data_IF_563564724971
#
_entry.id   IF_563564724971
#
_cell.length_a   1.000
_cell.length_b   1.000
_cell.length_c   1.000
_cell.angle_alpha   90.00
_cell.angle_beta   90.00
_cell.angle_gamma   90.00
#
_symmetry.space_group_name_H-M   'P 1'
#
loop_
_entity.id
_entity.type
_entity.pdbx_description
1 polymer ?
#
# COMPACT_ATOMS: atom_id res chain seq x y z
N UNK A 1 11.77 3.03 -11.92
CA UNK A 1 12.28 3.04 -10.72
C UNK A 1 11.50 3.74 -9.89
N UNK A 2 11.83 3.50 -8.57
CA UNK A 2 11.05 4.13 -7.26
C UNK A 2 11.03 5.88 -6.97
N UNK A 3 12.54 5.35 -6.96
CA UNK A 3 12.59 6.98 -6.99
C UNK A 3 12.20 8.40 -7.74
N UNK A 4 12.29 7.50 -8.90
CA UNK A 4 11.61 8.94 -9.77
C UNK A 4 9.67 8.62 -9.83
N UNK A 5 9.05 7.60 -9.10
CA UNK A 5 8.12 7.61 -9.25
C UNK A 5 7.56 8.33 -7.60
N UNK A 6 8.26 8.14 -7.09
CA UNK A 6 8.24 9.33 -5.53
C UNK A 6 8.47 10.82 -5.81
N UNK A 7 9.61 11.69 -6.65
CA UNK A 7 9.55 12.42 -7.09
C UNK A 7 8.35 13.03 -7.84
N UNK A 8 7.77 11.89 -8.86
CA UNK A 8 6.94 12.73 -9.76
C UNK A 8 5.68 13.16 -8.84
N UNK A 9 5.65 11.87 -7.70
CA UNK A 9 4.36 12.07 -6.90
C UNK A 9 4.70 13.34 -6.10
N UNK A 10 5.65 13.54 -5.70
CA UNK A 10 6.09 14.64 -4.62
C UNK A 10 5.86 16.06 -5.46
N UNK A 11 6.22 16.34 -6.98
CA UNK A 11 6.34 17.43 -7.76
C UNK A 11 4.78 17.54 -8.24
N UNK A 12 3.57 16.81 -8.28
CA UNK A 12 2.77 16.72 -8.94
C UNK A 12 1.58 16.95 -7.64
N UNK A 13 1.67 16.12 -6.84
CA UNK A 13 0.49 16.23 -5.00
C UNK A 13 -0.42 15.00 -5.62
N UNK A 14 0.02 14.45 -6.65
CA UNK A 14 -1.07 13.09 -6.85
C UNK A 14 -0.61 11.93 -6.78
N UNK A 15 -0.45 11.24 -5.97
CA UNK A 15 0.26 9.94 -5.32
C UNK A 15 -0.99 8.75 -5.86
N UNK A 16 -1.84 9.05 -5.94
CA UNK A 16 -3.22 8.30 -6.33
C UNK A 16 -3.33 8.11 -7.92
N UNK A 17 -2.89 9.38 -8.78
CA UNK A 17 -2.59 9.57 -9.95
C UNK A 17 -1.48 8.25 -10.68
N UNK A 18 -0.67 8.38 -10.05
CA UNK A 18 1.07 7.95 -10.86
C UNK A 18 0.66 6.22 -10.47
N UNK A 19 0.11 5.55 -11.48
CA UNK A 19 0.31 4.17 -11.58
C UNK A 19 1.79 3.14 -11.40
N UNK A 20 2.06 2.45 -10.52
CA UNK A 20 3.24 2.00 -10.35
C UNK A 20 3.87 1.04 -11.29
N UNK A 21 4.54 0.28 -11.63
CA UNK A 21 4.73 -0.49 -12.59
C UNK A 21 4.75 -1.75 -12.38
N UNK A 22 4.10 -2.10 -13.59
CA UNK A 22 3.77 -4.18 -13.40
C UNK A 22 5.16 -4.74 -12.47
N UNK A 23 3.82 -5.63 -12.14
CA UNK A 23 5.29 -6.60 -10.67
C UNK A 23 4.34 -8.04 -11.23
N UNK A 24 5.22 -8.97 -10.93
CA UNK A 24 4.21 -10.25 -11.25
C UNK A 24 4.34 -11.06 -9.75
N UNK A 25 5.60 -10.25 -8.60
CA UNK A 25 5.23 -10.86 -7.47
C UNK A 25 5.65 -9.79 -6.60
N UNK A 26 4.29 -9.28 -5.89
CA UNK A 26 4.24 -9.15 -5.19
C UNK A 26 4.45 -8.71 -3.68
N UNK A 27 5.48 -8.10 -3.04
CA UNK A 27 5.59 -7.90 -1.78
C UNK A 27 4.34 -7.01 -0.53
N UNK A 28 4.44 -7.52 0.57
CA UNK A 28 3.59 -6.32 1.62
C UNK A 28 4.85 -6.58 2.43
N UNK A 29 4.88 -4.87 3.27
CA UNK A 29 5.96 -5.20 4.27
C UNK A 29 5.06 -4.29 5.29
N UNK A 30 4.73 -4.95 6.66
CA UNK A 30 4.52 -3.87 7.89
C UNK A 30 5.97 -2.96 8.23
N UNK A 31 5.66 -1.64 8.22
CA UNK A 31 6.84 -0.91 8.93
C UNK A 31 6.14 0.12 10.53
N UNK A 32 6.76 -0.26 11.30
CA UNK A 32 6.21 0.57 12.60
C UNK A 32 7.46 2.01 12.58
N UNK A 33 6.61 2.99 12.39
CA UNK A 33 6.65 4.61 12.69
C UNK A 33 6.99 4.92 14.40
N UNK A 34 7.25 4.49 15.11
CA UNK A 34 7.40 4.56 16.93
C UNK A 34 6.12 5.50 17.35
N UNK A 35 5.82 6.38 16.69
CA UNK A 35 5.36 7.44 16.91
C UNK A 35 4.09 7.74 15.69
N UNK A 36 2.22 7.72 16.45
CA UNK A 36 1.23 8.13 15.87
C UNK A 36 1.75 9.27 15.33
N UNK A 37 1.18 9.78 14.04
CA UNK A 37 0.95 11.36 13.90
C UNK A 37 -0.32 11.75 13.61
N UNK A 38 0.05 12.64 13.63
CA UNK A 38 -1.31 13.56 13.65
C UNK A 38 -1.51 14.06 12.28
N UNK A 39 -3.24 14.01 11.06
CA UNK A 39 -2.93 14.14 9.87
C UNK A 39 -4.26 15.58 10.32
N UNK A 40 -4.16 16.37 9.06
CA UNK A 40 -6.11 16.83 8.83
C UNK A 40 -6.71 15.90 8.14
N UNK A 41 -7.59 16.40 8.54
CA UNK A 41 -8.90 15.49 7.73
C UNK A 41 -10.00 16.13 7.97
N UNK A 42 -10.30 17.32 7.30
CA UNK A 42 -11.28 18.27 7.10
C UNK A 42 -11.76 18.67 8.35
N UNK A 43 -12.59 19.77 8.07
CA UNK A 43 -12.69 21.07 8.98
C UNK A 43 -14.01 20.26 10.08
N UNK A 44 -13.72 20.63 10.92
CA UNK A 44 -15.26 21.25 11.90
C UNK A 44 -16.61 21.79 11.36
N UNK A 45 -17.10 21.95 11.66
CA UNK A 45 -18.15 23.07 11.37
C UNK A 45 -17.92 24.70 12.12
N UNK A 46 -17.38 24.65 12.65
CA UNK A 46 -16.81 26.61 12.97
C UNK A 46 -15.64 26.11 12.17
N UNK A 47 -15.21 25.78 11.56
CA UNK A 47 -13.84 25.80 10.61
C UNK A 47 -12.82 25.93 11.11
N UNK A 48 -12.71 25.12 12.21
CA UNK A 48 -11.58 24.94 12.90
C UNK A 48 -10.74 22.93 12.32
N UNK A 49 -10.00 23.09 11.76
CA UNK A 49 -9.04 22.21 11.41
C UNK A 49 -9.72 20.87 12.49
N UNK A 50 -10.13 19.66 11.63
CA UNK A 50 -10.19 18.32 12.36
C UNK A 50 -9.14 17.79 11.98
N UNK A 51 -8.52 17.38 13.22
CA UNK A 51 -7.21 16.14 13.24
C UNK A 51 -7.63 14.79 13.35
N UNK A 52 -6.98 13.85 12.63
CA UNK A 52 -7.06 12.71 12.81
C UNK A 52 -5.83 12.09 13.01
N UNK A 53 -5.49 11.00 14.03
CA UNK A 53 -4.80 10.39 14.47
C UNK A 53 -4.17 8.82 13.65
N UNK A 54 -3.47 8.80 13.25
CA UNK A 54 -3.08 7.82 12.40
C UNK A 54 -2.03 7.03 13.21
N UNK A 55 -2.24 5.43 13.29
CA UNK A 55 -1.19 4.48 14.15
C UNK A 55 -0.10 4.56 13.64
N UNK A 56 0.72 4.04 14.38
CA UNK A 56 2.26 3.72 14.15
C UNK A 56 2.52 2.78 12.84
N UNK A 57 1.74 2.52 11.58
CA UNK A 57 1.95 1.36 10.94
C UNK A 57 1.71 1.77 9.60
N UNK A 58 2.85 1.07 9.11
CA UNK A 58 2.71 1.78 7.61
C UNK A 58 2.84 0.16 6.86
N UNK A 59 1.82 0.21 5.66
CA UNK A 59 2.22 -1.10 5.06
C UNK A 59 2.96 -0.51 3.45
N UNK A 60 3.90 -1.22 3.36
CA UNK A 60 4.19 -1.07 2.00
C UNK A 60 4.40 -1.96 1.25
N UNK A 61 4.17 -1.69 -0.26
CA UNK A 61 4.06 -2.77 -1.44
C UNK A 61 5.54 -2.59 -2.49
N UNK A 62 5.89 -3.81 -2.71
CA UNK A 62 7.42 -4.03 -3.42
C UNK A 62 7.31 -5.13 -4.40
N UNK A 63 8.05 -4.48 -5.34
CA UNK A 63 8.33 -6.15 -6.56
C UNK A 63 9.42 -6.38 -5.94
N UNK A 64 9.50 -8.08 -5.49
CA UNK A 64 10.19 -8.85 -5.65
C UNK A 64 10.88 -9.32 -6.51
N UNK A 65 10.19 -9.39 -7.50
CA UNK A 65 11.24 -10.11 -8.48
C UNK A 65 11.75 -9.08 -9.79
N UNK A 66 11.54 -7.29 -9.50
CA UNK A 66 12.37 -6.92 -10.05
C UNK A 66 13.95 -6.11 -9.33
N UNK A 67 13.77 -4.90 -9.74
CA UNK A 67 14.75 -4.37 -8.60
C UNK A 67 14.36 -4.00 -6.92
N UNK A 68 13.42 -4.82 -6.95
CA UNK A 68 12.67 -4.64 -5.30
C UNK A 68 12.40 -3.26 -5.10
N UNK A 69 11.66 -2.11 -5.68
CA UNK A 69 11.42 -1.02 -5.71
C UNK A 69 10.21 -1.13 -4.98
N UNK A 70 9.74 0.33 -4.35
CA UNK A 70 8.91 0.46 -3.59
C UNK A 70 7.88 0.90 -4.39
N UNK A 71 6.62 -0.16 -4.58
CA UNK A 71 5.81 0.58 -5.43
C UNK A 71 4.76 1.46 -4.92
N UNK A 72 4.50 1.53 -3.89
CA UNK A 72 3.21 2.16 -2.66
C UNK A 72 3.19 2.36 -1.30
N UNK A 73 2.55 2.76 -0.90
CA UNK A 73 2.31 2.90 0.65
C UNK A 73 0.98 3.54 1.01
N UNK A 74 0.48 2.56 2.00
CA UNK A 74 -0.74 3.41 2.78
C UNK A 74 -0.83 3.31 4.59
N UNK A 75 -1.09 4.07 5.08
CA UNK A 75 -1.40 4.10 6.63
C UNK A 75 -1.84 2.80 6.98
N UNK A 76 -1.43 2.69 8.36
CA UNK A 76 -1.78 1.47 8.98
C UNK A 76 -1.79 0.17 8.22
N UNK A 77 -2.18 -0.73 8.82
CA UNK A 77 -2.16 -2.13 8.63
C UNK A 77 -3.76 -3.34 8.72
N UNK A 78 -4.54 -2.46 8.33
CA UNK A 78 -5.21 -3.43 8.46
C UNK A 78 -5.85 -3.90 6.71
N UNK A 79 -6.87 -5.03 7.02
CA UNK A 79 -7.10 -5.32 5.42
C UNK A 79 -8.11 -4.01 4.57
N UNK A 80 -8.87 -3.83 5.30
CA UNK A 80 -9.36 -2.55 4.41
C UNK A 80 -8.25 -1.73 4.08
N UNK A 81 -7.20 -1.21 4.53
CA UNK A 81 -6.71 -0.50 3.80
C UNK A 81 -5.85 -0.64 2.28
N UNK A 82 -4.74 -2.28 2.72
CA UNK A 82 -4.49 -2.82 1.91
C UNK A 82 -5.57 -3.47 0.53
N UNK A 83 -6.57 -3.40 1.06
CA UNK A 83 -7.68 -3.79 0.11
C UNK A 83 -7.90 -2.51 -1.03
N UNK A 84 -8.22 -1.39 -0.32
CA UNK A 84 -8.59 -0.17 -0.69
C UNK A 84 -7.23 -0.01 -1.90
N UNK A 85 -6.14 0.10 -1.36
CA UNK A 85 -4.84 0.18 -2.34
C UNK A 85 -5.01 -0.43 -3.49
N UNK A 86 -5.27 -1.56 -3.09
CA UNK A 86 -5.08 -2.43 -4.38
C UNK A 86 -6.11 -2.53 -5.57
N UNK A 87 -7.38 -1.90 -4.59
CA UNK A 87 -8.42 -1.77 -5.74
C UNK A 87 -8.54 -0.62 -6.35
N UNK A 88 -7.27 0.48 -6.37
CA UNK A 88 -6.90 1.52 -6.92
C UNK A 88 -6.27 1.47 -8.36
N UNK A 89 -5.71 0.12 -8.11
CA UNK A 89 -4.83 -0.30 -9.34
C UNK A 89 -5.11 -0.28 -10.52
N UNK A 90 -5.11 -0.25 -11.75
CA UNK A 90 -5.84 -0.99 -13.11
C UNK A 90 -5.79 -2.09 -12.84
N UNK A 91 -6.86 -2.33 -13.52
CA UNK A 91 -6.85 -4.14 -14.03
C UNK A 91 -5.64 -4.89 -14.45
N UNK A 92 -5.33 -4.16 -15.64
CA UNK A 92 -3.73 -4.74 -16.10
C UNK A 92 -3.03 -5.01 -14.87
N UNK A 93 -2.55 -3.88 -13.89
CA UNK A 93 -1.88 -4.18 -12.89
C UNK A 93 -2.01 -5.00 -12.26
N UNK A 94 -3.50 -5.31 -11.30
CA UNK A 94 -4.00 -7.11 -10.87
C UNK A 94 -4.06 -7.92 -11.36
N UNK A 95 -4.07 -8.03 -12.65
CA UNK A 95 -3.83 -9.16 -13.46
C UNK A 95 -2.86 -9.79 -13.70
N UNK A 96 -1.66 -8.82 -13.40
CA UNK A 96 -0.44 -9.50 -14.00
C UNK A 96 0.51 -9.86 -12.83
N UNK A 97 0.04 -9.77 -11.69
CA UNK A 97 0.40 -10.43 -10.54
C UNK A 97 -0.18 -11.68 -10.10
N UNK A 98 1.06 -12.96 -10.04
CA UNK A 98 0.54 -14.16 -9.73
C UNK A 98 0.85 -14.75 -8.52
N UNK A 99 1.72 -14.27 -7.85
CA UNK A 99 1.93 -14.32 -6.41
C UNK A 99 1.84 -12.94 -5.57
N UNK A 100 1.60 -12.99 -4.25
CA UNK A 100 1.67 -12.22 -2.96
C UNK A 100 2.43 -12.75 -2.07
N UNK A 101 3.77 -12.27 -1.78
CA UNK A 101 4.21 -12.63 -0.77
C UNK A 101 4.03 -11.61 0.62
N UNK A 102 3.25 -12.32 1.82
CA UNK A 102 2.91 -11.78 3.06
C UNK A 102 3.81 -11.99 4.38
N UNK A 103 3.62 -11.37 5.29
CA UNK A 103 4.23 -11.53 6.51
C UNK A 103 3.15 -12.82 7.45
N UNK A 104 3.45 -13.99 7.91
CA UNK A 104 2.29 -14.49 8.14
C UNK A 104 1.61 -14.35 9.82
N UNK A 105 2.08 -13.31 9.86
CA UNK A 105 1.74 -12.27 11.23
C UNK A 105 0.67 -11.53 11.05
N UNK A 106 0.87 -10.54 9.57
CA UNK A 106 0.01 -9.93 9.10
C UNK A 106 -0.97 -10.33 8.28
N UNK A 107 -2.70 -9.63 8.79
CA UNK A 107 -3.58 -9.74 8.19
C UNK A 107 -3.94 -9.75 7.15
N UNK A 108 -3.52 -10.25 6.12
CA UNK A 108 -3.41 -9.33 4.72
C UNK A 108 -4.07 -10.46 4.38
N UNK A 109 -4.01 -11.60 4.24
CA UNK A 109 -4.39 -12.79 3.21
C UNK A 109 -5.81 -12.94 2.81
N UNK A 110 -7.06 -11.84 3.53
CA UNK A 110 -7.95 -11.97 3.29
C UNK A 110 -8.11 -10.85 2.38
N UNK A 111 -7.79 -9.55 2.25
CA UNK A 111 -7.30 -8.22 1.38
C UNK A 111 -6.89 -8.65 0.25
N UNK A 112 -6.10 -9.82 0.44
CA UNK A 112 -5.50 -10.18 -0.89
C UNK A 112 -6.26 -11.31 -1.73
N UNK A 113 -7.09 -12.22 -1.21
CA UNK A 113 -7.87 -13.01 -1.64
C UNK A 113 -8.97 -12.47 -2.14
N UNK A 114 -9.33 -10.95 -2.16
CA UNK A 114 -11.04 -10.13 -2.26
C UNK A 114 -9.75 -9.11 -3.22
N UNK A 115 -8.88 -9.19 -3.32
CA UNK A 115 -9.03 -7.58 -4.61
C UNK A 115 -7.74 -8.77 -5.68
N UNK A 116 -7.27 -9.82 -5.54
CA UNK A 116 -6.77 -10.49 -6.04
C UNK A 116 -7.11 -12.11 -6.47
N UNK A 117 -7.96 -11.93 -6.58
CA UNK A 117 -8.67 -13.61 -6.21
C UNK A 117 -7.95 -14.57 -7.35
N UNK A 118 -6.90 -14.17 -8.65
CA UNK A 118 -6.18 -14.70 -9.17
C UNK A 118 -4.90 -15.17 -8.92
N UNK A 119 -4.10 -14.77 -7.41
CA UNK A 119 -2.66 -14.97 -7.64
C UNK A 119 -2.81 -15.86 -6.36
N UNK A 120 -1.52 -15.95 -6.22
CA UNK A 120 -1.32 -17.15 -5.07
C UNK A 120 -0.67 -16.72 -3.88
N UNK A 121 -1.08 -17.19 -2.63
CA UNK A 121 -0.24 -16.23 -1.31
C UNK A 121 0.87 -17.08 -0.87
N UNK A 122 2.25 -16.54 -0.71
CA UNK A 122 2.79 -16.87 -0.16
C UNK A 122 3.48 -16.59 1.08
N UNK A 123 4.00 -17.50 1.64
CA UNK A 123 4.14 -16.78 3.16
C UNK A 123 5.69 -16.50 3.34
N UNK A 124 6.27 -15.11 4.08
CA UNK A 124 7.71 -15.40 4.09
C UNK A 124 8.01 -15.83 5.29
N UNK A 125 8.93 -16.99 5.42
CA UNK A 125 9.06 -17.57 6.55
C UNK A 125 9.97 -16.84 7.92
N UNK A 126 10.27 -15.52 7.26
CA UNK A 126 11.09 -15.07 8.57
C UNK A 126 9.98 -14.21 9.04
#
# INVERSE_FOLDING_TARGET
>A
MWLTVQRAVVLHGAVELVEPEATTVLGMDQTRFGRPRWLPDGEHDDGRVRWRRTGPWETGFVDITGDQALLGHVDGRTSAAVQAWLAQRSPAFRDGIEVVVIDPHAGYAAAVRAALPGSRIAVDPT
#
